data_IF_206038507251
#
_entry.id   IF_206038507251
#
_cell.length_a   1.000
_cell.length_b   1.000
_cell.length_c   1.000
_cell.angle_alpha   90.00
_cell.angle_beta   90.00
_cell.angle_gamma   90.00
#
_symmetry.space_group_name_H-M   'P 1'
#
loop_
_entity.id
_entity.type
_entity.pdbx_description
1 polymer ?
#
# COMPACT_ATOMS: atom_id res chain seq x y z
N UNK A 1 -3.22 10.37 -33.58
CA UNK A 1 -2.49 9.33 -32.52
C UNK A 1 -3.06 9.67 -31.26
N UNK A 2 -4.22 8.89 -30.55
CA UNK A 2 -3.99 9.42 -28.86
C UNK A 2 -3.25 8.21 -28.11
N UNK A 3 -2.09 8.44 -27.93
CA UNK A 3 -1.50 7.69 -27.15
C UNK A 3 -2.44 7.72 -25.42
N UNK A 4 -2.74 6.93 -25.43
CA UNK A 4 -3.25 6.35 -23.97
C UNK A 4 -2.42 6.71 -22.95
N UNK A 5 -2.97 7.59 -21.67
CA UNK A 5 -2.60 7.93 -20.81
C UNK A 5 -2.08 6.63 -19.96
N UNK A 6 -0.99 6.31 -19.74
CA UNK A 6 -0.61 5.06 -18.77
C UNK A 6 -0.57 6.36 -17.68
N UNK A 7 -1.30 5.82 -16.49
CA UNK A 7 -1.15 6.69 -15.19
C UNK A 7 0.29 7.22 -14.66
N UNK A 8 0.32 8.35 -15.44
CA UNK A 8 1.58 8.89 -15.04
C UNK A 8 2.45 8.63 -13.86
N UNK A 9 1.95 8.14 -12.50
CA UNK A 9 2.55 7.66 -11.65
C UNK A 9 3.38 6.32 -12.07
N UNK A 10 2.45 5.65 -12.54
CA UNK A 10 3.45 4.23 -12.84
C UNK A 10 4.32 4.01 -13.91
N UNK A 11 4.95 5.08 -14.45
CA UNK A 11 6.26 5.45 -15.48
C UNK A 11 7.18 6.25 -14.60
N UNK A 12 6.94 6.73 -13.54
CA UNK A 12 7.56 7.40 -12.25
C UNK A 12 7.95 6.14 -11.60
N UNK A 13 7.34 5.37 -11.45
CA UNK A 13 8.32 4.02 -10.37
C UNK A 13 9.54 3.65 -10.84
N UNK A 14 9.93 3.03 -11.37
CA UNK A 14 10.55 2.02 -12.25
C UNK A 14 11.80 2.08 -12.07
N UNK A 15 12.39 1.11 -11.44
CA UNK A 15 13.89 0.66 -11.52
C UNK A 15 14.36 0.06 -12.38
N UNK A 16 16.00 0.91 -13.04
CA UNK A 16 16.84 -0.29 -13.98
C UNK A 16 17.46 -1.25 -13.76
N UNK A 17 17.41 -1.46 -11.93
CA UNK A 17 18.09 -2.88 -11.78
C UNK A 17 17.74 -4.10 -11.39
N UNK A 18 15.90 -4.11 -11.83
CA UNK A 18 15.28 -4.91 -11.40
C UNK A 18 14.48 -5.86 -13.09
N UNK A 19 14.31 -6.94 -12.94
CA UNK A 19 13.53 -7.63 -14.24
C UNK A 19 12.23 -6.74 -14.32
N UNK A 20 12.07 -6.37 -15.74
CA UNK A 20 10.49 -5.77 -15.74
C UNK A 20 9.50 -6.35 -15.25
N UNK A 21 9.77 -8.00 -14.96
CA UNK A 21 8.89 -8.59 -14.19
C UNK A 21 8.27 -8.03 -12.56
N UNK A 22 9.92 -8.54 -12.16
CA UNK A 22 9.84 -8.27 -10.86
C UNK A 22 9.10 -6.75 -10.54
N UNK A 23 9.99 -5.51 -11.26
CA UNK A 23 9.31 -4.03 -11.01
C UNK A 23 7.70 -4.25 -10.85
N UNK A 24 7.01 -5.17 -11.67
CA UNK A 24 5.70 -4.88 -12.00
C UNK A 24 5.37 -5.28 -10.54
N UNK A 25 5.26 -6.68 -9.51
CA UNK A 25 4.55 -6.96 -9.08
C UNK A 25 4.84 -6.78 -7.50
N UNK A 26 5.77 -5.39 -7.55
CA UNK A 26 5.59 -5.45 -5.98
C UNK A 26 4.76 -3.89 -5.58
N UNK A 27 4.19 -3.87 -4.26
CA UNK A 27 3.78 -2.78 -3.88
C UNK A 27 4.21 -1.46 -3.33
N UNK A 28 5.41 -1.02 -4.17
CA UNK A 28 6.56 0.48 -3.96
C UNK A 28 7.85 -0.88 -4.26
N UNK A 29 8.57 0.19 -5.27
CA UNK A 29 9.91 -0.43 -4.92
C UNK A 29 10.65 0.67 -6.12
N UNK A 30 11.92 0.53 -5.25
CA UNK A 30 13.15 1.46 -5.74
C UNK A 30 13.31 1.90 -6.81
N UNK A 31 13.18 2.78 -7.77
CA UNK A 31 13.43 3.08 -8.98
C UNK A 31 15.07 4.21 -8.80
N UNK A 32 15.97 4.50 -7.99
CA UNK A 32 16.62 5.09 -7.68
C UNK A 32 16.13 6.16 -6.75
N UNK A 33 16.99 6.91 -6.09
CA UNK A 33 17.20 8.07 -5.41
C UNK A 33 15.61 9.09 -4.85
N UNK A 34 14.65 7.97 -4.57
CA UNK A 34 13.46 8.95 -3.96
C UNK A 34 12.44 7.78 -3.31
N UNK A 35 12.08 8.44 -1.65
CA UNK A 35 11.55 7.59 -1.24
C UNK A 35 10.06 7.53 -1.57
N UNK A 36 9.75 7.99 -2.59
CA UNK A 36 8.05 7.91 -3.42
C UNK A 36 7.77 7.09 -3.93
N UNK A 37 9.04 5.91 -4.03
CA UNK A 37 8.92 4.59 -4.73
C UNK A 37 8.09 3.33 -3.22
N UNK A 38 8.15 3.90 -2.43
CA UNK A 38 7.81 3.02 -1.24
C UNK A 38 6.32 3.40 -0.95
N UNK A 39 5.23 3.20 -1.65
CA UNK A 39 4.21 3.57 -1.88
C UNK A 39 3.65 2.63 -0.38
N UNK A 40 3.66 1.54 -0.18
CA UNK A 40 2.85 1.15 1.20
C UNK A 40 3.70 1.46 2.36
N UNK A 41 5.12 1.36 2.45
CA UNK A 41 5.46 2.23 3.65
C UNK A 41 5.21 3.36 4.15
N UNK A 42 5.23 4.67 2.66
CA UNK A 42 4.46 5.68 2.41
C UNK A 42 2.99 5.34 3.45
N UNK A 43 2.18 4.51 3.26
CA UNK A 43 1.07 4.49 3.53
C UNK A 43 1.21 4.14 4.90
N UNK A 44 1.70 3.31 5.44
CA UNK A 44 2.06 2.91 6.75
C UNK A 44 2.53 4.17 7.33
N UNK A 45 3.45 5.26 7.35
CA UNK A 45 4.32 6.24 7.82
C UNK A 45 2.95 7.26 8.15
N UNK A 46 2.36 7.36 7.14
CA UNK A 46 1.30 8.25 6.83
C UNK A 46 0.30 8.12 7.95
N UNK A 47 0.11 6.75 8.20
CA UNK A 47 -0.78 5.85 9.59
C UNK A 47 -0.39 6.11 10.93
N UNK A 48 1.05 6.06 11.24
CA UNK A 48 1.69 6.18 12.11
C UNK A 48 1.42 8.07 12.82
N UNK A 49 1.18 8.93 12.08
CA UNK A 49 1.21 10.37 12.19
C UNK A 49 0.18 10.53 12.46
N UNK A 50 -0.80 9.88 11.75
CA UNK A 50 -2.25 10.16 11.59
C UNK A 50 -2.77 9.83 13.06
N UNK A 51 -2.30 8.70 13.68
CA UNK A 51 -3.35 7.98 15.09
C UNK A 51 -2.24 8.60 15.97
N UNK A 52 -0.75 8.67 15.75
CA UNK A 52 -0.09 8.78 16.93
C UNK A 52 0.46 9.87 17.19
N UNK A 53 0.53 10.58 16.15
CA UNK A 53 1.51 12.20 15.82
C UNK A 53 3.09 11.71 15.26
N UNK A 54 3.59 10.55 15.76
CA UNK A 54 4.56 10.00 15.39
C UNK A 54 5.35 10.27 13.77
N UNK A 55 5.95 11.34 13.81
CA UNK A 55 7.01 11.32 12.40
C UNK A 55 7.97 10.24 12.56
N UNK A 56 7.40 9.44 11.59
CA UNK A 56 8.34 8.14 11.19
C UNK A 56 8.48 8.56 9.86
N UNK A 57 9.24 7.96 9.08
CA UNK A 57 9.64 7.44 7.73
C UNK A 57 9.38 6.36 7.42
N UNK A 58 9.64 6.61 5.43
CA UNK A 58 9.32 5.22 5.48
C UNK A 58 10.38 4.06 5.14
N UNK A 59 11.35 4.39 5.34
CA UNK A 59 12.67 3.82 5.18
C UNK A 59 12.49 3.03 6.70
N UNK A 60 12.62 3.77 7.63
CA UNK A 60 12.44 3.11 9.23
C UNK A 60 11.18 1.94 9.25
N UNK A 61 9.86 2.18 8.57
CA UNK A 61 8.83 1.11 8.19
C UNK A 61 9.93 -0.31 7.37
N UNK A 62 10.00 0.54 6.17
CA UNK A 62 10.64 -0.67 5.12
C UNK A 62 12.34 -1.34 5.84
N UNK A 63 12.91 -0.45 6.68
CA UNK A 63 13.89 -1.71 7.56
C UNK A 63 13.50 -2.15 8.54
N UNK A 64 12.00 -1.99 8.89
CA UNK A 64 11.61 -2.76 10.01
C UNK A 64 10.77 -4.23 9.57
N UNK A 65 10.32 -3.86 8.01
CA UNK A 65 9.89 -4.60 7.21
C UNK A 65 10.23 -5.83 7.33
N UNK A 66 11.94 -5.81 6.77
CA UNK A 66 12.81 -6.57 6.08
C UNK A 66 13.55 -7.02 7.72
N UNK A 67 14.31 -6.41 8.58
CA UNK A 67 14.78 -7.23 9.61
C UNK A 67 13.78 -7.01 10.79
N UNK A 68 12.92 -6.42 11.45
CA UNK A 68 12.07 -6.52 12.78
C UNK A 68 12.87 -5.47 13.28
N UNK A 69 13.01 -4.93 13.90
CA UNK A 69 14.42 -3.83 13.97
C UNK A 69 14.22 -2.27 14.69
N UNK A 70 12.45 -1.93 13.79
CA UNK A 70 12.30 -0.47 13.97
C UNK A 70 12.06 -0.26 15.34
N UNK A 71 10.92 -0.85 16.05
CA UNK A 71 10.41 -0.49 17.59
C UNK A 71 10.79 -2.25 18.23
N UNK A 72 10.71 -1.08 19.12
CA UNK A 72 11.11 -3.02 20.88
C UNK A 72 9.61 -3.23 21.14
N UNK A 73 8.47 -2.75 20.68
CA UNK A 73 7.24 -2.69 20.99
C UNK A 73 6.33 -3.32 20.17
N UNK A 74 6.89 -4.54 19.24
CA UNK A 74 6.13 -5.18 17.67
C UNK A 74 6.40 -6.57 18.08
N UNK A 75 5.60 -7.50 17.29
CA UNK A 75 5.77 -8.85 17.49
C UNK A 75 6.50 -9.20 15.99
N UNK A 76 6.43 -8.40 15.05
CA UNK A 76 7.31 -8.31 13.98
C UNK A 76 8.86 -8.71 13.72
N UNK A 77 9.37 -9.87 13.01
CA UNK A 77 10.64 -10.36 13.27
C UNK A 77 11.36 -10.43 12.22
N UNK A 78 10.54 -9.53 11.03
CA UNK A 78 11.27 -8.85 9.90
C UNK A 78 11.33 -10.42 8.76
N UNK A 79 11.19 -9.72 7.56
CA UNK A 79 10.97 -10.88 6.07
C UNK A 79 12.12 -11.68 5.95
N UNK A 80 13.71 -10.77 6.27
CA UNK A 80 15.11 -11.17 6.07
C UNK A 80 15.06 -11.55 4.50
N UNK A 81 14.60 -10.81 3.37
CA UNK A 81 14.58 -10.65 2.21
C UNK A 81 15.20 -9.03 2.13
N UNK A 82 16.06 -9.15 1.34
CA UNK A 82 16.83 -7.59 0.91
C UNK A 82 16.16 -7.07 -0.11
N UNK A 83 15.13 -8.14 -0.74
CA UNK A 83 14.40 -7.51 -1.61
C UNK A 83 13.48 -6.34 -1.42
N UNK A 84 12.52 -6.72 -0.28
CA UNK A 84 11.27 -6.05 0.12
C UNK A 84 12.27 -4.98 0.96
N UNK A 85 12.77 -4.83 1.31
CA UNK A 85 13.38 -3.62 1.72
C UNK A 85 13.92 -2.80 0.35
N UNK A 86 14.70 -3.11 -0.06
CA UNK A 86 15.38 -2.78 -1.67
C UNK A 86 14.17 -2.37 -3.02
N UNK A 87 13.28 -3.05 -2.72
CA UNK A 87 12.44 -3.09 -3.81
C UNK A 87 10.95 -2.84 -3.71
N UNK A 88 10.35 -3.25 -2.44
CA UNK A 88 9.42 -3.36 -1.65
C UNK A 88 8.61 -4.73 -1.61
N UNK A 89 7.47 -5.04 -0.90
CA UNK A 89 6.86 -6.20 -0.99
C UNK A 89 5.86 -6.70 -2.06
N UNK A 90 6.15 -7.83 -2.66
CA UNK A 90 5.30 -8.04 -3.36
C UNK A 90 3.74 -8.05 -3.03
N UNK A 91 3.32 -7.72 -4.40
CA UNK A 91 1.35 -7.69 -3.95
C UNK A 91 0.80 -8.65 -3.80
N UNK A 92 1.13 -10.05 -4.58
CA UNK A 92 1.03 -10.99 -4.35
C UNK A 92 1.68 -11.90 -4.95
N UNK A 93 1.56 -13.14 -3.74
CA UNK A 93 2.35 -14.67 -4.20
C UNK A 93 2.45 -15.64 -4.63
N UNK A 94 1.19 -15.51 -5.64
CA UNK A 94 1.29 -16.00 -6.96
C UNK A 94 1.49 -15.62 -8.04
N UNK A 95 1.75 -16.17 -9.12
CA UNK A 95 2.13 -15.88 -10.49
C UNK A 95 0.66 -15.07 -11.61
N UNK A 96 -0.31 -16.28 -10.96
CA UNK A 96 -1.79 -15.35 -11.83
C UNK A 96 -2.47 -14.41 -10.79
N UNK A 97 -1.60 -13.91 -9.83
CA UNK A 97 -2.15 -12.88 -9.11
C UNK A 97 -3.30 -12.68 -8.67
N UNK A 98 -3.34 -13.72 -8.10
CA UNK A 98 -5.01 -14.30 -7.75
C UNK A 98 -4.90 -14.20 -5.58
N UNK A 99 -3.93 -14.27 -5.33
CA UNK A 99 -3.66 -14.58 -3.80
C UNK A 99 -2.89 -13.35 -3.29
N UNK A 100 -3.25 -12.62 -3.03
CA UNK A 100 -2.81 -11.02 -1.96
C UNK A 100 -1.53 -11.32 -1.42
N UNK A 101 -0.33 -11.35 -0.93
CA UNK A 101 0.62 -11.05 -0.20
C UNK A 101 0.06 -10.93 1.45
N UNK A 102 -0.45 -11.94 2.24
CA UNK A 102 -0.97 -11.76 3.60
C UNK A 102 -0.07 -11.03 4.36
N UNK A 103 1.00 -11.65 3.88
CA UNK A 103 2.58 -11.06 4.58
C UNK A 103 2.57 -9.21 5.15
N UNK A 104 1.77 -8.48 3.89
CA UNK A 104 1.95 -7.07 4.00
C UNK A 104 0.77 -7.03 4.79
N UNK A 105 -0.14 -7.31 4.81
CA UNK A 105 -1.46 -7.01 5.70
C UNK A 105 -1.28 -7.41 7.15
N UNK A 106 0.04 -8.54 7.44
CA UNK A 106 0.06 -8.75 8.82
C UNK A 106 0.73 -7.96 9.01
N UNK A 107 1.68 -7.67 8.85
CA UNK A 107 2.30 -6.13 8.90
C UNK A 107 1.69 -5.20 9.17
N UNK A 108 0.68 -4.99 8.20
CA UNK A 108 0.04 -3.56 8.64
C UNK A 108 -1.18 -3.70 10.14
N UNK A 109 -1.21 -4.97 10.16
CA UNK A 109 -1.94 -5.66 11.44
C UNK A 109 -1.17 -5.12 12.92
N UNK A 110 0.48 -5.77 12.69
CA UNK A 110 0.99 -5.57 12.98
C UNK A 110 1.20 -4.11 14.05
N UNK A 111 0.43 -2.87 13.65
CA UNK A 111 0.51 -2.04 14.41
C UNK A 111 -0.66 -1.05 14.89
N UNK A 112 -1.55 -1.89 13.66
CA UNK A 112 -2.87 -1.51 13.46
C UNK A 112 -3.86 -2.37 13.83
N UNK A 113 -4.97 -1.82 14.05
CA UNK A 113 -6.30 -2.02 14.38
C UNK A 113 -7.23 -2.42 13.25
N UNK A 114 -7.65 -3.43 13.03
CA UNK A 114 -8.54 -3.74 11.26
C UNK A 114 -9.45 -4.04 11.65
N UNK A 115 -10.55 -3.62 11.03
CA UNK A 115 -11.93 -4.24 10.80
C UNK A 115 -11.77 -5.64 9.99
N UNK A 116 -11.07 -5.91 9.39
CA UNK A 116 -10.66 -7.27 8.70
C UNK A 116 -9.30 -8.51 9.67
N UNK A 117 -9.28 -9.47 9.07
CA UNK A 117 -8.15 -10.15 9.06
C UNK A 117 -7.10 -10.13 7.84
N UNK A 118 -7.68 -9.99 7.12
CA UNK A 118 -7.35 -9.96 6.08
C UNK A 118 -6.75 -8.66 4.36
N UNK A 119 -6.59 -9.01 3.80
CA UNK A 119 -7.49 -8.19 2.11
C UNK A 119 -8.88 -8.85 2.03
N UNK A 120 -9.35 -7.75 1.31
CA UNK A 120 -10.55 -7.24 1.01
C UNK A 120 -10.38 -7.40 -0.58
N UNK A 121 -11.03 -8.20 -1.52
CA UNK A 121 -10.46 -8.69 -2.81
C UNK A 121 -12.01 -8.31 -3.74
N UNK A 122 -13.11 -8.01 -3.53
CA UNK A 122 -13.94 -8.28 -4.99
C UNK A 122 -15.15 -7.11 -4.31
N UNK A 123 -15.41 -6.58 -3.03
CA UNK A 123 -15.88 -5.64 -2.93
C UNK A 123 -15.28 -4.38 -1.59
N UNK A 124 -14.33 -3.65 -2.28
CA UNK A 124 -13.13 -2.91 -1.14
C UNK A 124 -14.59 -1.84 -0.85
N UNK A 125 -15.31 -1.47 -2.27
CA UNK A 125 -16.11 -0.63 -1.24
C UNK A 125 -16.75 -0.97 -0.19
N UNK A 126 -17.20 -2.51 0.20
CA UNK A 126 -18.08 -2.64 1.64
C UNK A 126 -16.84 -2.03 2.86
N UNK A 127 -15.86 -1.77 2.33
CA UNK A 127 -15.18 -1.02 3.44
C UNK A 127 -15.60 0.57 3.66
N UNK A 128 -16.32 1.02 2.82
CA UNK A 128 -16.77 2.56 2.78
C UNK A 128 -18.06 2.67 3.68
N UNK A 129 -18.27 3.48 4.54
CA UNK A 129 -19.90 3.28 5.19
C UNK A 129 -20.70 3.48 4.07
N UNK A 130 -22.45 3.96 4.26
CA UNK A 130 -23.15 3.82 3.18
C UNK A 130 -23.35 5.28 2.69
N UNK A 131 -22.50 6.60 2.70
CA UNK A 131 -22.20 7.25 2.26
C UNK A 131 -21.28 7.12 1.28
N UNK A 132 -20.36 6.44 1.25
CA UNK A 132 -19.57 6.32 0.58
C UNK A 132 -17.78 6.47 1.27
N UNK A 133 -17.73 6.84 2.10
CA UNK A 133 -17.07 7.55 2.92
C UNK A 133 -16.36 6.69 4.38
N UNK A 134 -15.04 6.74 4.77
CA UNK A 134 -14.55 6.40 5.85
C UNK A 134 -15.00 6.77 6.75
N UNK A 135 -15.18 6.32 8.28
CA UNK A 135 -15.53 7.35 9.46
C UNK A 135 -14.37 8.26 9.69
N UNK A 136 -14.59 8.74 10.72
CA UNK A 136 -13.86 9.97 11.22
C UNK A 136 -12.53 8.71 11.85
N UNK A 137 -11.28 9.07 11.88
CA UNK A 137 -10.04 8.13 12.37
C UNK A 137 -10.13 6.81 11.98
N UNK A 138 -11.19 6.14 11.08
CA UNK A 138 -10.45 5.07 9.96
C UNK A 138 -10.36 5.10 8.58
N UNK A 139 -9.36 4.32 8.16
CA UNK A 139 -8.62 4.45 6.94
C UNK A 139 -8.33 3.60 6.14
N UNK A 140 -8.40 3.41 4.96
CA UNK A 140 -8.39 2.01 3.95
C UNK A 140 -7.33 2.27 3.35
N UNK A 141 -6.21 1.43 3.78
CA UNK A 141 -5.30 1.14 2.61
C UNK A 141 -5.60 0.39 1.51
N UNK A 142 -5.63 0.65 0.45
CA UNK A 142 -6.06 -0.30 -0.84
C UNK A 142 -4.73 0.21 -1.58
N UNK A 143 -4.59 -1.16 -2.95
CA UNK A 143 -3.93 -1.44 -3.86
C UNK A 143 -4.39 -1.67 -5.17
N UNK A 144 -4.09 -0.77 -5.99
CA UNK A 144 -4.84 -0.58 -7.45
C UNK A 144 -3.53 -1.31 -8.18
N UNK A 145 -4.01 -1.41 -9.59
CA UNK A 145 -3.18 -2.20 -9.97
C UNK A 145 -3.08 -2.00 -11.55
N UNK A 146 -2.28 -2.04 -12.79
CA UNK A 146 -2.39 -1.70 -14.44
C UNK A 146 -2.49 -3.22 -14.67
N UNK A 147 -3.24 -3.37 -16.03
CA UNK A 147 -3.38 -4.59 -16.20
C UNK A 147 -1.76 -5.47 -16.73
N UNK A 148 -1.19 -4.42 -16.57
CA UNK A 148 0.62 -3.96 -17.42
C UNK A 148 1.36 -5.09 -15.98
N UNK A 149 0.73 -5.57 -14.88
CA UNK A 149 1.22 -5.85 -13.56
C UNK A 149 1.65 -5.03 -12.41
N UNK A 150 1.54 -3.88 -12.49
CA UNK A 150 2.55 -2.78 -12.03
C UNK A 150 1.11 -2.41 -10.74
N UNK A 151 1.69 -2.29 -9.75
CA UNK A 151 1.07 -1.97 -8.32
C UNK A 151 1.62 -0.43 -7.38
N UNK A 152 -0.01 0.03 -6.46
CA UNK A 152 0.62 1.36 -6.02
C UNK A 152 -0.22 1.18 -4.88
N UNK A 153 0.20 1.27 -3.44
CA UNK A 153 -0.94 1.41 -2.63
C UNK A 153 -0.29 2.85 -2.06
N UNK A 154 -2.24 2.96 -1.83
CA UNK A 154 -2.89 4.39 -1.41
C UNK A 154 -3.45 4.31 -0.27
N UNK A 155 -4.10 5.81 0.12
CA UNK A 155 -5.39 5.95 1.60
C UNK A 155 -6.45 6.04 0.55
N UNK A 156 -7.21 5.45 0.59
CA UNK A 156 -8.88 5.71 -0.38
C UNK A 156 -9.48 6.43 0.75
N UNK A 157 -10.36 7.38 0.71
CA UNK A 157 -11.13 8.11 1.30
C UNK A 157 -12.51 7.86 1.08
N UNK A 158 -12.77 7.84 -0.26
CA UNK A 158 -13.85 7.52 -0.07
C UNK A 158 -14.64 6.74 -1.74
N UNK A 159 -15.54 6.21 -1.76
CA UNK A 159 -16.30 5.30 -3.10
C UNK A 159 -17.76 5.95 -3.33
N UNK A 160 -17.28 6.29 -4.85
CA UNK A 160 -19.10 6.61 -5.89
C UNK A 160 -18.82 6.32 -6.81
N UNK A 161 -20.25 6.27 -7.86
CA UNK A 161 -19.94 5.57 -8.83
C UNK A 161 -18.90 4.76 -9.62
N UNK A 162 -18.44 4.13 -9.27
CA UNK A 162 -17.22 2.85 -9.53
C UNK A 162 -16.37 3.72 -9.38
N UNK A 163 -16.09 4.90 -8.94
CA UNK A 163 -14.68 5.19 -8.18
C UNK A 163 -14.13 5.45 -7.11
N UNK A 164 -12.89 4.94 -6.82
CA UNK A 164 -12.37 5.64 -5.38
C UNK A 164 -11.78 6.55 -5.67
N UNK A 165 -11.78 7.62 -5.03
CA UNK A 165 -11.40 8.83 -4.37
C UNK A 165 -10.01 8.26 -3.29
N UNK A 166 -8.78 8.66 -3.63
CA UNK A 166 -7.77 8.51 -2.59
C UNK A 166 -6.53 9.67 -2.63
N UNK A 167 -5.58 9.50 -1.84
CA UNK A 167 -4.76 10.82 -1.38
C UNK A 167 -3.60 9.61 -0.88
N UNK A 168 -2.20 9.84 -2.02
CA UNK A 168 -1.33 9.24 -1.88
C UNK A 168 0.08 9.87 -1.52
N UNK A 169 0.06 9.40 -0.34
CA UNK A 169 1.42 9.73 0.59
C UNK A 169 2.74 10.00 -0.04
N UNK A 170 2.81 9.13 -0.90
CA UNK A 170 4.27 9.27 -1.70
C UNK A 170 4.34 10.58 -2.38
N UNK A 171 3.25 11.07 -3.11
CA UNK A 171 3.39 12.36 -3.55
C UNK A 171 2.53 13.56 -3.01
N UNK A 172 2.15 12.99 -1.98
CA UNK A 172 1.01 13.86 -1.42
C UNK A 172 0.33 14.51 -1.73
N UNK A 173 -0.57 14.14 -3.00
CA UNK A 173 -1.53 14.13 -3.74
C UNK A 173 -3.00 13.54 -3.79
N UNK A 174 -4.17 14.17 -3.97
CA UNK A 174 -5.47 13.53 -4.32
C UNK A 174 -5.73 13.31 -5.66
N UNK A 175 -5.75 11.96 -5.86
CA UNK A 175 -6.55 11.92 -7.78
C UNK A 175 -7.67 10.54 -7.56
N UNK A 176 -7.99 9.66 -8.54
CA UNK A 176 -9.13 8.76 -8.54
C UNK A 176 -8.59 7.74 -9.32
N UNK A 177 -9.67 6.46 -9.02
CA UNK A 177 -9.53 5.29 -10.06
C UNK A 177 -10.54 4.97 -9.51
N UNK A 178 -10.53 3.63 -11.11
CA UNK A 178 -11.73 3.30 -11.46
C UNK A 178 -11.57 2.04 -10.80
N UNK A 179 -12.88 1.29 -10.44
CA UNK A 179 -13.16 0.03 -8.93
C UNK A 179 -12.06 -0.80 -10.20
N UNK A 180 -12.31 -1.24 -11.51
CA UNK A 180 -12.05 -2.65 -12.04
C UNK A 180 -10.21 -2.01 -12.39
N UNK A 181 -9.67 -1.41 -11.57
CA UNK A 181 -8.10 -1.18 -11.33
C UNK A 181 -7.80 -1.54 -9.82
N UNK A 182 -8.92 -1.74 -8.72
CA UNK A 182 -8.85 -1.83 -7.80
C UNK A 182 -8.10 -2.96 -7.40
N UNK A 183 -7.40 -3.71 -6.60
CA UNK A 183 -6.83 -5.03 -6.83
C UNK A 183 -7.36 -5.77 -5.21
N UNK A 184 -7.46 -4.97 -4.18
CA UNK A 184 -7.70 -5.21 -2.63
C UNK A 184 -7.41 -4.42 -2.09
N UNK A 185 -7.73 -4.07 -0.71
CA UNK A 185 -8.01 -3.42 0.15
C UNK A 185 -7.82 -3.67 1.91
N UNK A 186 -7.29 -2.90 2.73
CA UNK A 186 -7.28 -3.87 4.26
C UNK A 186 -8.23 -2.12 5.08
N UNK A 187 -8.96 -2.03 6.15
CA UNK A 187 -9.33 -0.86 6.57
C UNK A 187 -8.53 -0.93 7.88
N UNK A 188 -8.31 -0.10 8.79
CA UNK A 188 -7.53 0.22 9.46
C UNK A 188 -8.51 1.02 10.16
N UNK A 189 -8.45 0.95 11.97
CA UNK A 189 -9.70 1.65 12.37
C UNK A 189 -8.91 1.80 13.86
N UNK A 190 -7.96 1.54 14.21
CA UNK A 190 -7.07 2.23 15.09
C UNK A 190 -5.98 1.59 15.58
N UNK A 191 -5.02 2.52 16.25
CA UNK A 191 -3.53 1.36 16.29
C UNK A 191 -3.61 1.04 18.03
N UNK A 192 -2.57 0.24 17.58
CA UNK A 192 -2.45 -1.09 18.61
C UNK A 192 -1.70 -0.71 19.99
N UNK A 193 -1.90 -0.44 20.80
CA UNK A 193 -0.82 -0.64 22.64
C UNK A 193 -0.55 -1.27 22.64
N UNK A 194 0.84 -1.21 23.07
CA UNK A 194 1.70 -2.04 23.18
C UNK A 194 2.61 -1.91 24.64
#
# INVERSE_FOLDING_TARGET
MKKLSKLSIFDECMNPELSENEMRETVGGNGGDYSQNWCFFNCMAYLHKEYRGYNIDASSIATDYFQGTANTNDDWNGTGDIKDYAYGPMAYTDKERTTPNQELFDYMSNYFETDTGSWEQNKVSSLFNKNGSTASGEYVVGIFGSSSGKYHAVIFESYSDGKYKYYDPSYKTESTVDEKYVQFAGKVTGYKDF
#
